data_IF_140161145485
#
_entry.id   IF_140161145485
#
_cell.length_a   1.000
_cell.length_b   1.000
_cell.length_c   1.000
_cell.angle_alpha   90.00
_cell.angle_beta   90.00
_cell.angle_gamma   90.00
#
_symmetry.space_group_name_H-M   'P 1'
#
loop_
_entity.id
_entity.type
_entity.pdbx_description
1 polymer ?
#
# COMPACT_ATOMS: atom_id res chain seq x y z
N UNK A 1 21.98 6.18 17.93
CA UNK A 1 21.64 5.09 18.85
C UNK A 1 20.64 3.67 18.42
N UNK A 2 20.93 2.29 18.65
CA UNK A 2 20.30 1.66 18.27
C UNK A 2 19.12 1.09 19.20
N UNK A 3 17.55 0.85 18.49
CA UNK A 3 16.71 0.54 19.27
C UNK A 3 16.11 -0.70 18.32
N UNK A 4 15.55 -1.88 18.68
CA UNK A 4 15.01 -3.16 17.99
C UNK A 4 16.13 -3.27 16.89
N UNK A 5 17.63 -3.08 16.54
CA UNK A 5 18.57 -2.80 15.51
C UNK A 5 18.07 -1.76 14.38
N UNK A 6 17.35 -1.14 14.64
CA UNK A 6 16.78 0.57 13.59
C UNK A 6 17.91 1.57 14.28
N UNK A 7 18.86 1.61 13.45
CA UNK A 7 19.75 3.12 13.81
C UNK A 7 18.96 4.57 13.88
N UNK A 8 19.04 4.96 15.36
CA UNK A 8 18.22 6.55 14.93
C UNK A 8 19.44 7.87 15.55
N UNK A 9 19.27 8.04 14.59
CA UNK A 9 20.51 9.35 14.79
C UNK A 9 19.77 10.55 14.75
N UNK A 10 20.82 12.13 14.89
CA UNK A 10 20.13 13.32 14.39
C UNK A 10 19.36 14.09 15.16
N UNK A 11 18.90 13.38 16.14
CA UNK A 11 17.37 13.58 17.31
C UNK A 11 17.54 15.43 17.71
N UNK A 12 16.79 15.91 17.01
CA UNK A 12 16.59 17.22 17.48
C UNK A 12 15.08 17.21 17.86
N UNK A 13 14.65 18.51 19.35
CA UNK A 13 13.34 18.60 19.13
C UNK A 13 13.15 18.88 21.08
N UNK A 14 12.13 18.80 21.84
CA UNK A 14 11.69 19.57 22.82
C UNK A 14 10.83 18.16 23.51
N UNK A 15 11.51 17.69 25.22
CA UNK A 15 11.08 16.71 25.42
C UNK A 15 10.54 17.01 27.06
N UNK A 16 9.33 17.46 27.31
CA UNK A 16 9.03 17.72 28.49
C UNK A 16 8.81 16.32 29.37
N UNK A 17 9.02 16.45 30.71
CA UNK A 17 9.08 15.04 31.65
C UNK A 17 8.33 14.98 32.80
N UNK A 18 7.29 15.05 33.03
CA UNK A 18 6.57 14.71 34.25
C UNK A 18 6.26 13.60 34.85
N UNK A 19 6.44 13.09 36.14
CA UNK A 19 6.11 11.82 36.87
C UNK A 19 5.17 10.85 36.42
N UNK A 20 4.33 11.46 35.26
CA UNK A 20 3.32 10.38 34.95
C UNK A 20 3.35 10.53 33.39
N UNK A 21 4.00 11.01 32.03
CA UNK A 21 4.37 11.68 31.20
C UNK A 21 5.63 12.04 30.71
N UNK A 22 5.74 11.96 29.66
CA UNK A 22 6.51 12.59 28.02
C UNK A 22 5.89 13.60 27.52
N UNK A 23 6.23 14.64 27.41
CA UNK A 23 5.53 14.95 25.85
C UNK A 23 6.57 15.92 24.78
N UNK A 24 6.61 15.25 23.86
CA UNK A 24 7.27 15.66 22.54
C UNK A 24 7.16 16.34 21.95
N UNK A 25 7.65 17.30 21.60
CA UNK A 25 7.34 18.61 20.81
C UNK A 25 8.53 19.22 19.67
N UNK A 26 7.97 18.62 18.31
CA UNK A 26 8.28 19.42 16.83
C UNK A 26 10.44 17.90 16.88
N UNK A 27 9.91 16.99 17.36
CA UNK A 27 11.04 15.94 17.60
C UNK A 27 11.37 15.32 16.00
N UNK A 28 12.61 15.62 15.37
CA UNK A 28 13.01 15.30 14.04
C UNK A 28 14.12 14.60 14.25
N UNK A 29 14.41 13.53 13.63
CA UNK A 29 15.38 12.52 13.70
C UNK A 29 15.35 12.17 12.52
N UNK A 30 16.66 11.10 12.48
CA UNK A 30 16.31 9.90 11.43
C UNK A 30 16.53 8.90 12.04
N UNK A 31 16.08 7.93 10.66
CA UNK A 31 15.96 6.06 11.10
C UNK A 31 16.23 5.28 10.26
N UNK A 32 17.64 5.04 9.81
CA UNK A 32 18.33 3.87 9.53
C UNK A 32 18.81 5.03 8.30
N UNK A 33 19.00 6.43 8.70
CA UNK A 33 19.54 7.50 7.80
C UNK A 33 17.79 8.20 6.96
N UNK A 34 16.57 7.56 7.45
CA UNK A 34 15.39 8.43 6.63
C UNK A 34 14.78 9.42 7.79
N UNK A 35 14.85 10.88 7.20
CA UNK A 35 14.30 11.63 8.07
C UNK A 35 12.98 11.42 8.65
N UNK A 36 12.43 11.81 9.94
CA UNK A 36 11.15 11.82 10.37
C UNK A 36 10.68 12.98 11.36
N UNK A 37 9.63 13.11 11.77
CA UNK A 37 9.15 14.11 12.65
C UNK A 37 8.31 13.58 13.11
N UNK A 38 8.17 13.76 14.62
CA UNK A 38 7.39 12.98 15.22
C UNK A 38 6.73 14.11 16.74
N UNK A 39 5.65 14.07 17.26
CA UNK A 39 4.94 15.00 18.30
C UNK A 39 4.46 13.86 18.95
N UNK A 40 3.61 14.64 20.12
CA UNK A 40 2.81 13.88 21.15
C UNK A 40 2.81 13.25 22.58
N UNK A 41 2.36 12.71 23.02
CA UNK A 41 2.45 12.13 24.44
C UNK A 41 2.94 10.79 24.58
N UNK A 42 3.67 10.06 25.57
CA UNK A 42 3.59 9.11 26.01
C UNK A 42 3.62 9.26 27.79
N UNK A 43 2.37 8.30 28.29
CA UNK A 43 2.46 8.30 29.61
C UNK A 43 2.51 6.54 30.03
N UNK A 44 3.26 7.11 31.36
CA UNK A 44 4.18 6.15 31.79
C UNK A 44 4.16 6.02 33.19
N UNK A 45 3.06 6.36 33.75
CA UNK A 45 2.57 6.19 35.01
C UNK A 45 1.36 4.76 35.06
N UNK A 46 1.33 4.00 34.36
CA UNK A 46 0.89 2.64 34.23
C UNK A 46 2.16 1.30 34.41
N UNK A 47 1.59 0.61 34.42
CA UNK A 47 2.47 -1.01 34.31
C UNK A 47 3.14 -0.86 32.59
N UNK A 48 2.30 -0.29 32.09
CA UNK A 48 2.59 -0.58 30.17
C UNK A 48 2.92 0.82 30.10
N UNK A 49 3.55 1.79 29.09
CA UNK A 49 3.68 2.67 29.12
C UNK A 49 2.65 3.15 27.61
N UNK A 50 2.04 3.90 27.29
CA UNK A 50 0.37 4.39 26.42
C UNK A 50 1.06 5.37 25.53
N UNK A 51 1.66 5.52 24.24
CA UNK A 51 1.57 6.72 23.52
C UNK A 51 0.50 7.16 22.42
N UNK A 52 0.25 8.10 22.50
CA UNK A 52 -0.37 9.06 21.03
C UNK A 52 0.51 9.90 20.66
N UNK A 53 1.23 9.53 19.14
CA UNK A 53 1.78 10.25 18.69
C UNK A 53 1.63 10.88 17.44
N UNK A 54 1.68 11.84 16.78
CA UNK A 54 1.75 12.47 15.31
C UNK A 54 3.04 11.90 14.57
N UNK A 55 3.07 11.62 13.56
CA UNK A 55 4.25 10.74 12.81
C UNK A 55 4.13 11.61 11.00
N UNK A 56 5.22 12.07 10.81
CA UNK A 56 5.41 12.73 9.45
C UNK A 56 6.79 12.10 8.81
N UNK A 57 6.49 11.31 8.26
CA UNK A 57 7.72 10.50 7.31
C UNK A 57 7.32 11.06 5.68
N UNK A 58 8.53 11.27 5.08
CA UNK A 58 8.46 12.09 3.45
C UNK A 58 9.54 11.52 2.75
N UNK A 59 9.14 10.47 1.72
CA UNK A 59 10.25 10.07 0.77
C UNK A 59 11.41 8.97 1.54
N UNK A 60 10.72 8.03 2.49
CA UNK A 60 12.24 7.23 2.79
C UNK A 60 12.08 6.52 1.97
N UNK A 61 13.39 6.23 1.53
CA UNK A 61 14.37 4.94 1.07
C UNK A 61 13.34 3.61 1.51
N UNK A 62 12.60 3.33 1.13
CA UNK A 62 12.22 1.29 1.92
C UNK A 62 13.19 0.78 1.42
N UNK A 63 14.47 0.64 0.59
CA UNK A 63 15.55 -0.34 0.86
C UNK A 63 16.50 -0.04 2.15
N UNK A 64 16.18 0.81 2.67
CA UNK A 64 16.91 0.91 4.39
C UNK A 64 16.46 0.36 4.94
N UNK A 65 14.95 -0.23 4.94
CA UNK A 65 14.44 -1.07 5.48
C UNK A 65 14.17 -2.72 5.75
N UNK A 66 15.05 -2.84 4.11
CA UNK A 66 14.58 -3.84 3.68
C UNK A 66 14.77 -5.51 4.95
N UNK A 67 15.72 -5.59 5.41
CA UNK A 67 16.16 -6.97 6.68
C UNK A 67 15.16 -6.91 7.34
N UNK A 68 13.61 -5.96 7.55
CA UNK A 68 12.30 -5.67 8.20
C UNK A 68 11.42 -6.07 7.37
N UNK A 69 11.75 -6.12 5.87
CA UNK A 69 10.51 -6.67 4.95
C UNK A 69 10.43 -7.87 4.37
N UNK A 70 9.28 -8.44 4.41
CA UNK A 70 8.92 -10.10 3.80
C UNK A 70 9.23 -10.40 2.69
N UNK A 71 9.80 -9.10 1.70
CA UNK A 71 9.14 -8.84 0.12
C UNK A 71 10.87 -8.03 -0.48
N UNK A 72 11.72 -7.95 -1.60
CA UNK A 72 12.29 -7.39 -1.89
C UNK A 72 11.40 -5.96 -2.79
N UNK A 73 11.61 -5.19 -2.02
CA UNK A 73 10.91 -3.88 -2.80
C UNK A 73 11.91 -2.77 -2.92
N UNK A 74 12.03 -1.73 -3.46
CA UNK A 74 12.44 -0.60 -4.10
C UNK A 74 11.34 0.67 -3.96
N UNK A 75 11.92 2.06 -3.79
CA UNK A 75 11.17 2.99 -4.00
C UNK A 75 11.02 3.61 -2.88
N UNK A 76 10.52 4.91 -2.44
CA UNK A 76 10.02 5.99 -1.35
C UNK A 76 8.92 5.53 -1.04
N UNK A 77 8.45 5.83 0.02
CA UNK A 77 7.44 5.80 1.22
C UNK A 77 7.58 6.88 2.15
N UNK A 78 6.39 7.01 2.20
CA UNK A 78 5.68 8.30 3.12
C UNK A 78 4.58 7.71 4.33
N UNK A 79 4.52 8.43 5.46
CA UNK A 79 3.15 8.18 5.99
C UNK A 79 3.38 9.41 6.88
N UNK A 80 2.12 9.82 6.85
CA UNK A 80 1.56 11.53 8.00
C UNK A 80 0.60 10.52 8.29
N UNK A 81 0.43 10.99 9.68
CA UNK A 81 -0.64 10.58 10.67
C UNK A 81 -0.75 10.35 11.97
N UNK A 82 -1.48 9.54 13.16
CA UNK A 82 -1.76 9.72 14.22
C UNK A 82 -0.95 7.84 14.24
N UNK A 83 -0.32 6.96 15.75
CA UNK A 83 0.07 6.41 15.78
C UNK A 83 -0.10 6.09 17.38
N UNK A 84 -0.67 4.92 18.12
CA UNK A 84 -0.93 5.14 19.33
C UNK A 84 -1.92 3.75 19.85
N UNK A 85 -1.44 3.34 21.22
CA UNK A 85 -1.79 2.76 21.72
C UNK A 85 -0.65 2.31 23.03
N UNK A 86 0.23 0.85 22.74
CA UNK A 86 1.02 0.57 23.70
C UNK A 86 2.31 -0.69 22.49
N UNK A 87 3.33 -0.89 22.81
CA UNK A 87 4.30 -1.47 22.15
C UNK A 87 3.79 -2.98 21.70
N UNK A 88 2.72 -3.44 22.40
CA UNK A 88 2.16 -4.87 22.36
C UNK A 88 0.65 -4.73 21.18
N UNK A 89 0.09 -3.38 21.26
CA UNK A 89 -1.01 -3.21 20.79
C UNK A 89 -1.03 -1.96 20.13
N UNK A 90 -0.24 -1.97 19.01
CA UNK A 90 0.18 -0.54 17.95
C UNK A 90 -1.26 -0.47 16.92
N UNK A 91 -1.65 1.04 16.99
CA UNK A 91 -2.97 1.33 16.10
C UNK A 91 -2.32 2.25 15.40
N UNK A 92 -2.57 2.83 13.94
CA UNK A 92 -2.12 3.83 13.45
C UNK A 92 -3.97 4.35 12.36
N UNK A 93 -3.53 5.45 11.76
CA UNK A 93 -4.22 5.85 11.08
C UNK A 93 -3.90 7.21 10.46
N UNK A 94 -3.64 7.49 9.21
CA UNK A 94 -3.43 8.07 8.18
C UNK A 94 -3.28 8.06 7.08
N UNK A 95 -2.16 9.07 6.12
CA UNK A 95 -2.19 9.08 4.76
C UNK A 95 -0.60 8.15 4.31
N UNK A 96 -0.74 7.23 4.08
CA UNK A 96 0.37 6.74 3.25
C UNK A 96 0.86 7.56 1.86
N UNK A 97 1.82 7.23 1.27
CA UNK A 97 2.26 7.70 0.23
C UNK A 97 3.20 6.90 -0.38
N UNK A 98 3.94 6.63 -1.87
CA UNK A 98 4.35 5.85 -2.53
C UNK A 98 4.88 6.34 -3.53
N UNK A 99 6.19 6.47 -4.03
CA UNK A 99 6.75 6.84 -5.04
C UNK A 99 7.87 6.27 -5.85
N UNK A 100 7.49 5.50 -7.12
CA UNK A 100 8.80 4.36 -7.92
C UNK A 100 8.64 3.33 -7.09
N UNK A 101 7.87 2.48 -6.84
CA UNK A 101 7.80 1.32 -5.93
C UNK A 101 7.83 0.53 -6.97
N UNK A 102 8.68 -0.57 -7.07
CA UNK A 102 9.01 -1.56 -7.96
C UNK A 102 8.80 -2.98 -6.77
N UNK A 103 8.17 -4.08 -7.25
CA UNK A 103 8.36 -5.24 -6.79
C UNK A 103 8.04 -6.46 -7.87
N UNK A 104 8.87 -7.43 -7.57
CA UNK A 104 8.51 -8.50 -8.88
C UNK A 104 9.14 -7.99 -10.47
N UNK A 105 9.54 -7.05 -10.54
CA UNK A 105 9.56 -6.38 -11.78
C UNK A 105 8.25 -5.70 -12.18
N UNK A 106 7.08 -5.32 -11.40
CA UNK A 106 6.28 -4.51 -11.60
C UNK A 106 6.21 -2.84 -11.05
N UNK A 107 5.71 -2.20 -11.23
CA UNK A 107 6.25 -0.55 -11.09
C UNK A 107 5.21 0.19 -10.81
N UNK A 108 4.75 0.92 -9.58
CA UNK A 108 4.15 1.65 -9.16
C UNK A 108 4.45 2.95 -9.65
N UNK A 109 4.24 3.93 -10.13
CA UNK A 109 4.70 5.24 -10.42
C UNK A 109 4.32 6.17 -8.83
N UNK A 110 3.14 6.38 -8.45
CA UNK A 110 3.24 6.51 -7.67
C UNK A 110 1.70 6.11 -6.85
N UNK A 111 1.55 5.91 -5.56
CA UNK A 111 0.05 5.61 -5.17
C UNK A 111 -0.03 6.17 -3.42
N UNK A 112 -1.26 6.57 -3.10
CA UNK A 112 -1.29 7.11 -1.86
C UNK A 112 -2.76 6.87 -1.33
N UNK A 113 -2.80 6.61 -0.08
CA UNK A 113 -3.99 5.90 0.80
C UNK A 113 -4.36 6.08 2.31
N UNK A 114 -5.20 6.42 2.09
CA UNK A 114 -5.79 6.47 3.67
C UNK A 114 -6.15 5.12 4.28
N UNK A 115 -5.57 5.10 5.22
CA UNK A 115 -5.53 3.90 6.23
C UNK A 115 -5.53 4.26 7.59
N UNK A 116 -6.18 2.86 7.99
CA UNK A 116 -6.67 2.34 9.38
C UNK A 116 -6.00 1.39 9.83
N UNK A 117 -4.78 1.25 10.32
CA UNK A 117 -4.59 -0.14 11.24
C UNK A 117 -4.63 -0.37 12.73
N UNK A 118 -5.39 -1.35 12.84
CA UNK A 118 -5.60 -1.86 14.60
C UNK A 118 -6.09 -2.88 14.48
N UNK A 119 -5.53 -3.94 15.68
CA UNK A 119 -6.13 -5.14 15.83
C UNK A 119 -5.68 -6.36 14.82
N UNK A 120 -4.85 -6.06 14.14
CA UNK A 120 -4.02 -6.98 12.95
C UNK A 120 -4.91 -6.32 11.86
N UNK A 121 -5.64 -5.64 11.98
CA UNK A 121 -6.63 -5.79 10.35
C UNK A 121 -6.03 -4.15 9.75
N UNK A 122 -6.46 -4.10 8.69
CA UNK A 122 -5.44 -2.69 7.67
C UNK A 122 -6.66 -2.35 7.08
N UNK A 123 -7.62 -1.28 7.32
CA UNK A 123 -8.61 -0.95 6.96
C UNK A 123 -8.09 0.25 6.04
N UNK A 124 -8.27 0.41 4.10
CA UNK A 124 -7.98 1.11 3.20
C UNK A 124 -8.94 1.94 2.86
N UNK A 125 -9.38 2.97 3.57
CA UNK A 125 -10.26 3.35 2.97
C UNK A 125 -10.35 4.26 1.66
N UNK A 126 -9.46 4.49 1.16
CA UNK A 126 -8.96 5.05 -0.35
C UNK A 126 -7.74 4.84 -0.64
N UNK A 127 -7.33 4.48 -1.88
CA UNK A 127 -6.19 4.18 -2.48
C UNK A 127 -6.35 4.76 -4.12
N UNK A 128 -5.68 5.49 -4.30
CA UNK A 128 -5.49 6.39 -5.54
C UNK A 128 -3.63 5.60 -6.02
N UNK A 129 -3.68 5.00 -7.22
CA UNK A 129 -1.87 5.07 -8.17
C UNK A 129 -2.30 5.20 -9.55
N UNK A 130 -1.51 4.89 -10.12
CA UNK A 130 -0.44 5.64 -11.18
C UNK A 130 0.59 4.23 -11.76
N UNK A 131 0.43 3.83 -12.63
CA UNK A 131 1.01 3.07 -13.10
C UNK A 131 0.70 2.04 -14.72
N UNK A 132 1.64 2.24 -15.59
CA UNK A 132 1.51 1.72 -16.47
C UNK A 132 0.55 2.52 -17.57
N UNK A 133 0.14 4.05 -17.44
CA UNK A 133 -0.28 4.88 -18.08
C UNK A 133 -1.59 5.38 -17.20
N UNK A 134 -2.05 3.65 -16.43
CA UNK A 134 -3.56 3.45 -15.56
C UNK A 134 -3.58 5.03 -14.59
N UNK A 135 -4.57 5.19 -14.63
CA UNK A 135 -5.13 5.73 -12.77
C UNK A 135 -5.57 4.31 -12.27
N UNK A 136 -5.41 4.30 -11.28
CA UNK A 136 -6.41 3.06 -10.33
C UNK A 136 -6.97 3.95 -9.08
N UNK A 137 -7.61 3.62 -8.66
CA UNK A 137 -8.71 4.22 -7.38
C UNK A 137 -9.48 2.69 -6.74
N UNK A 138 -9.18 2.67 -5.73
CA UNK A 138 -9.73 1.60 -4.88
C UNK A 138 -10.28 1.99 -3.24
N UNK A 139 -10.57 0.79 -2.46
CA UNK A 139 -10.76 0.54 -0.93
C UNK A 139 -10.43 -1.14 -1.00
N UNK A 140 -10.22 -1.85 0.69
CA UNK A 140 -9.75 -3.14 0.67
C UNK A 140 -9.96 -3.42 2.13
N UNK A 141 -9.30 -4.07 2.52
CA UNK A 141 -9.19 -4.51 4.07
C UNK A 141 -8.49 -6.01 3.99
N UNK A 142 -7.44 -6.09 4.87
CA UNK A 142 -6.62 -7.13 5.03
C UNK A 142 -6.51 -7.25 6.94
N UNK A 143 -6.46 -8.62 6.95
CA UNK A 143 -6.58 -8.89 8.36
C UNK A 143 -5.20 -10.07 7.78
N UNK A 144 -3.45 -9.23 9.24
CA UNK A 144 -2.86 -9.26 8.66
C UNK A 144 -2.92 -11.18 9.57
N UNK A 145 -3.54 -11.38 11.00
CA UNK A 145 -3.69 -12.49 11.49
C UNK A 145 -4.18 -13.88 10.54
N UNK A 146 -5.36 -13.42 9.86
CA UNK A 146 -5.68 -14.96 9.08
C UNK A 146 -5.35 -14.73 7.44
N UNK A 147 -4.51 -14.11 6.94
CA UNK A 147 -4.09 -13.38 5.85
C UNK A 147 -5.44 -12.98 5.01
N UNK A 148 -6.20 -12.83 5.71
CA UNK A 148 -7.69 -12.72 4.70
C UNK A 148 -7.81 -11.41 4.08
N UNK A 149 -8.27 -10.87 2.67
CA UNK A 149 -8.39 -9.75 2.10
C UNK A 149 -9.88 -9.45 1.40
N UNK A 150 -10.27 -8.76 1.19
CA UNK A 150 -10.69 -8.39 0.13
C UNK A 150 -11.31 -6.45 -0.13
N UNK A 151 -11.30 -6.32 -1.54
CA UNK A 151 -11.01 -5.09 -1.72
C UNK A 151 -11.94 -4.66 -3.49
N UNK A 152 -12.34 -3.60 -3.52
CA UNK A 152 -12.86 -3.38 -4.87
C UNK A 152 -11.74 -2.28 -5.25
N UNK A 153 -11.64 -2.60 -6.33
CA UNK A 153 -10.36 -1.78 -7.82
C UNK A 153 -11.24 -1.33 -9.14
N UNK A 154 -10.83 0.00 -9.13
CA UNK A 154 -11.29 0.57 -10.69
C UNK A 154 -9.92 1.15 -11.42
N UNK A 155 -9.78 0.62 -12.14
CA UNK A 155 -8.52 0.80 -13.27
C UNK A 155 -8.58 1.48 -14.62
N UNK A 156 -8.40 2.70 -15.15
CA UNK A 156 -8.83 3.51 -15.91
C UNK A 156 -7.64 3.98 -17.00
N UNK A 157 -7.55 3.07 -18.44
CA UNK A 157 -6.96 3.37 -19.42
C UNK A 157 -5.26 2.88 -19.21
N UNK A 158 -5.27 1.50 -18.61
CA UNK A 158 -4.46 0.43 -18.52
C UNK A 158 -3.37 0.48 -20.07
N UNK A 159 -2.24 0.94 -20.07
CA UNK A 159 -1.64 0.34 -21.29
C UNK A 159 -0.98 -1.07 -21.25
N UNK A 160 -1.61 -1.81 -22.58
CA UNK A 160 -1.56 -3.36 -22.19
C UNK A 160 0.05 -3.70 -22.72
N UNK A 161 0.39 -2.79 -23.29
CA UNK A 161 2.38 -2.34 -23.99
C UNK A 161 3.13 -2.42 -23.07
N UNK A 162 2.75 -1.67 -22.23
CA UNK A 162 3.67 -1.16 -20.59
C UNK A 162 3.25 -2.30 -19.94
N UNK A 163 2.67 -3.29 -19.83
CA UNK A 163 2.30 -4.51 -18.57
C UNK A 163 3.43 -5.22 -18.81
N UNK A 164 4.44 -5.76 -17.88
CA UNK A 164 5.82 -6.83 -18.22
C UNK A 164 4.94 -7.96 -18.26
N UNK A 165 4.87 -8.99 -18.79
CA UNK A 165 5.22 -10.08 -18.57
C UNK A 165 3.62 -10.77 -20.09
N UNK A 166 2.74 -8.81 -20.43
CA UNK A 166 1.92 -9.04 -21.79
C UNK A 166 3.12 -9.32 -22.95
N UNK A 167 2.66 -9.93 -24.14
CA UNK A 167 3.40 -10.12 -25.13
C UNK A 167 3.36 -9.35 -26.15
N UNK A 168 4.62 -8.27 -26.64
CA UNK A 168 5.09 -7.36 -27.08
C UNK A 168 4.05 -7.28 -28.12
N UNK A 169 3.39 -8.38 -28.74
CA UNK A 169 2.33 -8.14 -30.23
C UNK A 169 1.35 -7.66 -29.08
N UNK A 170 0.88 -7.48 -28.08
CA UNK A 170 -0.14 -7.20 -27.72
C UNK A 170 -0.36 -5.63 -27.49
N UNK A 171 -1.27 -4.74 -28.21
CA UNK A 171 -1.06 -3.37 -28.24
C UNK A 171 -2.97 -2.99 -27.34
N UNK A 172 -3.23 -2.05 -26.79
CA UNK A 172 -4.73 -1.02 -26.85
C UNK A 172 -4.53 -1.03 -25.06
N UNK A 173 -5.99 -0.42 -24.63
CA UNK A 173 -5.98 0.26 -23.51
C UNK A 173 -6.81 -0.68 -22.58
N UNK A 174 -7.05 -1.08 -21.67
CA UNK A 174 -7.82 -2.18 -20.94
C UNK A 174 -8.24 -1.02 -19.35
N UNK A 175 -9.87 -1.09 -19.25
CA UNK A 175 -10.08 -0.44 -17.83
C UNK A 175 -11.11 -1.67 -17.45
N UNK A 176 -10.94 -1.17 -15.78
CA UNK A 176 -11.83 -2.50 -15.40
C UNK A 176 -12.43 -2.21 -13.94
N UNK A 177 -13.72 -2.39 -13.51
CA UNK A 177 -14.16 -2.55 -12.58
C UNK A 177 -14.29 -3.84 -11.85
N UNK A 178 -13.35 -4.26 -10.58
CA UNK A 178 -13.28 -5.74 -9.81
C UNK A 178 -13.09 -5.58 -8.43
N UNK A 179 -14.33 -6.25 -8.23
CA UNK A 179 -14.07 -7.44 -6.79
C UNK A 179 -13.05 -8.52 -6.75
N UNK A 180 -12.51 -8.25 -5.62
CA UNK A 180 -11.56 -9.25 -5.39
C UNK A 180 -11.38 -9.88 -3.56
N UNK A 181 -11.79 -11.37 -3.56
CA UNK A 181 -11.52 -11.42 -2.12
C UNK A 181 -10.57 -12.61 -2.08
N UNK A 182 -9.67 -12.86 -0.94
CA UNK A 182 -8.77 -14.08 -0.77
C UNK A 182 -8.06 -14.22 0.32
N UNK A 183 -7.01 -15.04 0.62
CA UNK A 183 -5.94 -15.38 1.48
C UNK A 183 -4.53 -15.72 0.94
N UNK A 184 -3.88 -14.58 1.90
CA UNK A 184 -2.45 -14.22 1.21
C UNK A 184 -1.85 -15.70 2.20
N UNK A 185 -1.92 -16.28 2.63
CA UNK A 185 -1.31 -17.82 2.92
C UNK A 185 -1.66 -18.54 2.59
N UNK A 186 -3.19 -18.89 1.60
CA UNK A 186 -3.04 -20.19 0.25
C UNK A 186 -2.86 -19.78 -0.59
N UNK A 187 -2.64 -18.21 -0.67
CA UNK A 187 -2.54 -17.80 -2.23
C UNK A 187 -3.70 -18.17 -3.02
N UNK A 188 -4.89 -18.30 -2.15
CA UNK A 188 -6.21 -17.71 -2.58
C UNK A 188 -6.96 -16.75 -3.58
N UNK A 189 -7.07 -16.76 -4.15
CA UNK A 189 -8.30 -15.51 -4.99
C UNK A 189 -8.89 -16.13 -5.72
N UNK A 190 -10.27 -14.66 -5.54
CA UNK A 190 -11.47 -15.13 -6.50
C UNK A 190 -11.43 -13.13 -6.66
N UNK A 191 -12.02 -13.47 -8.14
CA UNK A 191 -12.17 -12.09 -8.09
C UNK A 191 -12.72 -11.39 -9.53
N UNK A 192 -13.77 -10.92 -9.32
CA UNK A 192 -15.13 -10.84 -10.86
C UNK A 192 -15.31 -8.91 -10.82
N UNK A 193 -15.67 -8.58 -12.24
CA UNK A 193 -15.79 -7.62 -12.51
C UNK A 193 -16.17 -7.41 -14.10
N UNK A 194 -16.15 -6.35 -14.27
CA UNK A 194 -16.66 -5.45 -15.79
C UNK A 194 -15.01 -5.03 -16.06
N UNK A 195 -15.02 -5.42 -17.22
CA UNK A 195 -13.72 -5.52 -18.10
C UNK A 195 -13.87 -4.81 -19.60
N UNK A 196 -13.61 -3.57 -19.88
CA UNK A 196 -13.53 -2.95 -21.20
C UNK A 196 -11.95 -2.54 -21.72
N UNK A 197 -12.13 -3.01 -23.35
CA UNK A 197 -11.11 -2.93 -23.73
C UNK A 197 -10.88 -2.18 -25.29
N UNK A 198 -10.02 -1.01 -25.10
CA UNK A 198 -9.92 -0.73 -26.56
C UNK A 198 -8.95 -0.58 -27.49
N UNK A 199 -9.13 -0.13 -28.84
CA UNK A 199 -7.80 -0.51 -29.39
C UNK A 199 -6.79 -1.82 -29.68
N UNK A 200 -7.58 -2.67 -29.53
CA UNK A 200 -6.94 -4.09 -28.96
C UNK A 200 -6.22 -4.60 -30.28
N UNK A 201 -4.62 -4.86 -30.42
CA UNK A 201 -4.06 -5.55 -31.23
C UNK A 201 -3.51 -6.48 -31.30
N UNK A 202 -3.09 -7.46 -32.36
CA UNK A 202 -2.57 -8.89 -31.86
C UNK A 202 -2.06 -9.31 -33.58
N UNK A 203 -0.98 -9.42 -33.41
CA UNK A 203 -0.48 -9.86 -34.66
C UNK A 203 -0.79 -9.23 -36.13
N UNK A 204 -1.75 -8.10 -35.87
CA UNK A 204 -2.27 -7.41 -37.04
C UNK A 204 -3.46 -7.83 -37.07
N UNK A 205 -4.45 -8.63 -36.35
CA UNK A 205 -5.64 -8.48 -36.05
C UNK A 205 -6.26 -7.51 -34.95
N UNK A 206 -6.88 -6.84 -35.22
CA UNK A 206 -7.70 -5.29 -34.60
C UNK A 206 -9.05 -5.49 -34.08
N UNK A 207 -9.24 -5.24 -33.13
CA UNK A 207 -10.59 -5.00 -32.40
C UNK A 207 -10.60 -3.71 -32.00
N UNK A 208 -11.67 -2.76 -32.43
CA UNK A 208 -11.92 -1.32 -31.85
C UNK A 208 -11.97 -1.33 -30.22
N UNK A 209 -13.24 -2.02 -29.90
CA UNK A 209 -13.61 -2.12 -28.41
C UNK A 209 -14.23 -3.72 -28.32
N UNK A 210 -13.97 -3.92 -26.88
CA UNK A 210 -14.28 -4.95 -26.46
C UNK A 210 -14.43 -5.11 -24.68
N UNK A 211 -16.06 -5.64 -24.19
CA UNK A 211 -16.12 -5.46 -23.04
C UNK A 211 -16.97 -6.99 -22.89
N UNK A 212 -16.55 -7.37 -21.75
CA UNK A 212 -17.00 -8.18 -20.87
C UNK A 212 -17.19 -8.18 -19.24
N UNK A 213 -17.82 -9.11 -18.94
CA UNK A 213 -17.74 -9.84 -17.43
C UNK A 213 -17.00 -10.97 -16.98
N UNK A 214 -16.04 -10.72 -16.19
CA UNK A 214 -14.94 -11.66 -16.13
C UNK A 214 -15.30 -12.12 -14.66
N UNK A 215 -14.59 -13.25 -14.61
CA UNK A 215 -14.78 -14.02 -13.28
C UNK A 215 -12.87 -15.04 -12.73
N UNK A 216 -12.89 -14.72 -12.23
CA UNK A 216 -11.47 -15.63 -11.78
C UNK A 216 -11.49 -16.19 -9.91
N UNK A 217 -11.29 -17.36 -10.53
CA UNK A 217 -11.02 -18.36 -9.16
C UNK A 217 -10.14 -18.90 -8.36
N UNK A 218 -9.03 -18.30 -8.75
CA UNK A 218 -7.41 -18.83 -8.87
C UNK A 218 -6.80 -19.28 -9.54
N UNK A 219 -7.67 -20.08 -10.83
CA UNK A 219 -7.43 -21.09 -11.30
C UNK A 219 -7.89 -20.85 -13.19
N UNK A 220 -9.01 -20.38 -12.92
CA UNK A 220 -9.85 -20.34 -14.40
C UNK A 220 -10.46 -19.05 -14.60
N UNK A 221 -10.08 -18.12 -15.54
CA UNK A 221 -10.51 -17.24 -15.53
C UNK A 221 -11.45 -16.89 -17.08
N UNK A 222 -12.71 -17.16 -16.53
CA UNK A 222 -14.16 -17.23 -17.14
C UNK A 222 -14.99 -15.66 -18.06
N UNK A 223 -14.85 -15.34 -19.15
CA UNK A 223 -15.52 -14.40 -19.69
C UNK A 223 -16.73 -14.92 -20.01
N UNK A 224 -17.66 -14.09 -18.99
CA UNK A 224 -19.39 -14.72 -19.12
C UNK A 224 -20.56 -13.88 -19.87
N UNK A 225 -20.36 -13.11 -20.62
CA UNK A 225 -20.35 -12.10 -20.98
C UNK A 225 -19.66 -10.94 -21.72
N UNK A 226 -19.75 -11.01 -22.99
CA UNK A 226 -18.75 -10.43 -24.16
C UNK A 226 -19.32 -9.88 -25.83
N UNK A 227 -18.75 -8.59 -25.95
CA UNK A 227 -19.09 -7.97 -27.27
C UNK A 227 -18.24 -7.59 -27.58
N UNK A 228 -18.14 -7.75 -28.91
CA UNK A 228 -16.63 -6.98 -29.82
C UNK A 228 -16.90 -5.83 -31.05
#
# INVERSE_FOLDING_TARGET
VTVQGLEVDGLKGHAALTSKDITLSDVEGRVNGQDFRVGGTIVTNGDTPVFNLNVDVQGADVTAFADYLPVAISGTAGFKGTVWGTAQDVNARGTASLHDMTYNGYTVDKAQADLIYSQNRLDIDSLTAQAYGASLSGKGVYDIQSGAYEADADVDGLDLSAVPGVPVAVMGSLSASLHAAGNSKDNSIMATGHVTAGDLSYNGLTVDSAAGDVAYDGRVMTLRSGHA
#
